data_IF_586824087756
#
_entry.id   IF_586824087756
#
_cell.length_a   1.000
_cell.length_b   1.000
_cell.length_c   1.000
_cell.angle_alpha   90.00
_cell.angle_beta   90.00
_cell.angle_gamma   90.00
#
_symmetry.space_group_name_H-M   'P 1'
#
loop_
_entity.id
_entity.type
_entity.pdbx_description
1 polymer ?
#
# COMPACT_ATOMS: atom_id res chain seq x y z
N UNK A 1 -6.78 -6.99 -6.59
CA UNK A 1 -7.46 -6.57 -7.97
C UNK A 1 -7.40 -7.55 -8.87
N UNK A 2 -8.76 -8.14 -9.24
CA UNK A 2 -9.16 -8.91 -10.37
C UNK A 2 -8.61 -8.51 -11.34
N UNK A 3 -7.35 -8.82 -12.24
CA UNK A 3 -7.30 -8.90 -13.65
C UNK A 3 -8.34 -9.43 -14.96
N UNK A 4 -8.86 -8.21 -15.53
CA UNK A 4 -9.58 -8.57 -17.15
C UNK A 4 -8.99 -9.99 -17.60
N UNK A 5 -9.68 -10.68 -17.92
CA UNK A 5 -8.93 -11.37 -18.67
C UNK A 5 -9.42 -11.45 -19.82
N UNK A 6 -8.45 -11.73 -20.87
CA UNK A 6 -8.59 -11.91 -22.45
C UNK A 6 -9.60 -13.34 -22.58
N UNK A 7 -10.84 -12.84 -23.34
CA UNK A 7 -11.07 -14.08 -24.18
C UNK A 7 -10.80 -15.20 -25.09
N UNK A 8 -10.42 -16.49 -24.56
CA UNK A 8 -10.35 -16.80 -25.49
C UNK A 8 -11.22 -16.94 -26.67
N UNK A 9 -10.31 -17.48 -28.15
CA UNK A 9 -11.62 -17.22 -28.97
C UNK A 9 -12.31 -18.59 -28.82
N UNK A 10 -13.63 -18.71 -29.01
CA UNK A 10 -14.78 -19.78 -29.14
C UNK A 10 -14.82 -20.48 -30.13
N UNK A 11 -14.19 -20.41 -31.59
CA UNK A 11 -13.73 -20.70 -32.77
C UNK A 11 -12.85 -20.66 -33.21
N UNK A 12 -12.00 -21.05 -33.69
CA UNK A 12 -10.73 -21.16 -34.86
C UNK A 12 -10.89 -22.10 -35.73
N UNK A 13 -10.91 -21.22 -37.23
CA UNK A 13 -11.28 -21.62 -38.61
C UNK A 13 -10.50 -22.84 -39.06
N UNK A 14 -10.45 -23.82 -39.34
CA UNK A 14 -9.12 -24.94 -39.54
C UNK A 14 -9.56 -25.57 -40.97
N UNK A 15 -8.50 -25.32 -41.73
CA UNK A 15 -8.16 -26.29 -43.47
C UNK A 15 -8.77 -27.38 -43.44
N UNK A 16 -9.01 -28.12 -42.52
CA UNK A 16 -9.62 -29.51 -42.58
C UNK A 16 -11.18 -29.46 -42.43
N UNK A 17 -11.78 -28.19 -42.18
CA UNK A 17 -13.00 -27.77 -42.28
C UNK A 17 -13.80 -27.94 -43.91
N UNK A 18 -15.12 -28.26 -43.80
CA UNK A 18 -15.73 -28.37 -44.97
C UNK A 18 -15.84 -26.64 -45.42
N UNK A 19 -16.35 -26.57 -46.64
CA UNK A 19 -16.44 -25.40 -46.79
C UNK A 19 -17.46 -24.52 -46.57
N UNK A 20 -17.87 -24.99 -45.83
CA UNK A 20 -19.58 -24.05 -45.41
C UNK A 20 -19.25 -23.92 -43.41
N UNK A 21 -18.29 -24.79 -42.82
CA UNK A 21 -18.07 -24.48 -41.70
C UNK A 21 -17.17 -23.98 -41.65
N UNK A 22 -15.94 -23.79 -42.44
CA UNK A 22 -14.75 -22.93 -42.45
C UNK A 22 -15.07 -21.73 -42.32
N UNK A 23 -16.45 -20.88 -43.61
CA UNK A 23 -16.88 -20.17 -43.36
C UNK A 23 -17.30 -19.39 -41.86
N UNK A 24 -18.25 -20.12 -41.74
CA UNK A 24 -19.31 -19.74 -40.41
C UNK A 24 -18.11 -19.93 -38.98
N UNK A 25 -16.82 -20.21 -39.33
CA UNK A 25 -16.22 -20.04 -38.00
C UNK A 25 -15.04 -19.02 -38.21
N UNK A 26 -15.05 -18.61 -39.91
CA UNK A 26 -14.08 -17.08 -39.93
C UNK A 26 -15.28 -16.22 -39.30
N UNK A 27 -16.16 -15.85 -39.57
CA UNK A 27 -17.05 -15.03 -39.61
C UNK A 27 -17.09 -14.65 -38.24
N UNK A 28 -17.47 -15.63 -36.99
CA UNK A 28 -17.07 -15.94 -35.58
C UNK A 28 -15.95 -15.30 -35.04
N UNK A 29 -14.59 -15.66 -35.90
CA UNK A 29 -13.31 -15.52 -35.48
C UNK A 29 -13.08 -14.34 -35.69
N UNK A 30 -13.65 -13.58 -36.72
CA UNK A 30 -13.63 -12.36 -36.80
C UNK A 30 -14.08 -11.21 -36.01
N UNK A 31 -15.62 -11.44 -35.51
CA UNK A 31 -16.51 -10.97 -34.81
C UNK A 31 -16.00 -10.75 -33.30
N UNK A 32 -15.15 -11.71 -33.03
CA UNK A 32 -14.67 -11.54 -31.70
C UNK A 32 -13.20 -10.98 -31.94
N UNK A 33 -12.61 -10.27 -32.29
CA UNK A 33 -11.36 -10.01 -33.07
C UNK A 33 -11.53 -8.51 -32.06
N UNK A 34 -12.56 -7.35 -32.38
CA UNK A 34 -12.59 -6.17 -31.21
C UNK A 34 -13.12 -6.39 -29.98
N UNK A 35 -13.74 -7.01 -29.81
CA UNK A 35 -13.87 -7.79 -27.70
C UNK A 35 -13.08 -7.61 -27.36
N UNK A 36 -11.78 -8.80 -27.90
CA UNK A 36 -10.67 -8.98 -27.32
C UNK A 36 -9.99 -8.05 -27.33
N UNK A 37 -9.74 -7.28 -28.53
CA UNK A 37 -8.72 -5.85 -28.28
C UNK A 37 -9.30 -5.00 -27.35
N UNK A 38 -10.17 -5.00 -26.91
CA UNK A 38 -11.07 -4.39 -25.67
C UNK A 38 -10.52 -4.85 -24.35
N UNK A 39 -10.73 -6.04 -24.47
CA UNK A 39 -9.96 -6.54 -23.31
C UNK A 39 -8.82 -6.53 -22.83
N UNK A 40 -8.21 -6.98 -24.16
CA UNK A 40 -6.57 -6.40 -23.90
C UNK A 40 -5.84 -5.23 -23.50
N UNK A 41 -6.53 -4.11 -24.25
CA UNK A 41 -6.37 -3.10 -23.56
C UNK A 41 -6.74 -2.27 -22.40
N UNK A 42 -7.81 -3.00 -21.77
CA UNK A 42 -8.33 -2.64 -20.59
C UNK A 42 -7.20 -3.73 -19.19
N UNK A 43 -6.85 -5.19 -19.53
CA UNK A 43 -5.88 -5.83 -19.15
C UNK A 43 -4.57 -5.01 -18.82
N UNK A 44 -4.15 -4.21 -19.75
CA UNK A 44 -2.87 -3.58 -20.17
C UNK A 44 -2.75 -2.50 -18.49
N UNK A 45 -4.08 -1.43 -18.90
CA UNK A 45 -4.42 -0.56 -18.34
C UNK A 45 -4.13 -1.15 -17.15
N UNK A 46 -4.99 -2.18 -16.25
CA UNK A 46 -5.01 -2.47 -14.53
C UNK A 46 -3.96 -2.73 -14.31
N UNK A 47 -2.80 -3.51 -15.28
CA UNK A 47 -1.43 -4.44 -15.18
C UNK A 47 -0.32 -2.78 -14.81
N UNK A 48 -0.51 -2.12 -15.76
CA UNK A 48 -0.05 -0.47 -15.27
C UNK A 48 -0.10 -0.05 -13.85
N UNK A 49 -1.45 0.23 -13.67
CA UNK A 49 -1.84 0.79 -12.52
C UNK A 49 -1.94 -0.17 -11.15
N UNK A 50 -1.85 -1.44 -11.28
CA UNK A 50 -1.08 -2.40 -10.41
C UNK A 50 0.36 -2.81 -10.01
N UNK A 51 0.90 -2.22 -11.16
CA UNK A 51 2.56 -1.55 -11.13
C UNK A 51 3.02 -0.38 -10.35
N UNK A 52 1.97 0.74 -10.70
CA UNK A 52 2.07 2.23 -9.88
C UNK A 52 1.90 2.12 -8.39
N UNK A 53 0.83 1.28 -7.87
CA UNK A 53 0.50 0.74 -6.73
C UNK A 53 1.36 -0.06 -5.94
N UNK A 54 2.44 -0.72 -6.43
CA UNK A 54 2.97 -1.65 -6.14
C UNK A 54 4.95 -0.83 -5.47
N UNK A 55 5.04 0.40 -6.76
CA UNK A 55 6.12 0.99 -6.63
C UNK A 55 5.58 2.03 -5.32
N UNK A 56 4.47 2.27 -5.34
CA UNK A 56 3.86 3.19 -4.06
C UNK A 56 4.38 2.72 -2.71
N UNK A 57 3.84 1.48 -2.83
CA UNK A 57 3.79 0.42 -1.90
C UNK A 57 5.48 0.52 -0.94
N UNK A 58 5.78 -0.23 -2.10
CA UNK A 58 7.77 -0.35 -1.94
C UNK A 58 8.21 0.78 -1.03
N UNK A 59 8.00 1.93 -1.81
CA UNK A 59 8.39 3.16 -1.00
C UNK A 59 7.91 3.27 0.31
N UNK A 60 6.54 3.46 0.74
CA UNK A 60 6.04 2.99 1.93
C UNK A 60 6.49 1.98 3.09
N UNK A 61 7.14 0.81 2.64
CA UNK A 61 7.66 0.37 3.04
C UNK A 61 9.19 0.60 3.31
N UNK A 62 9.43 0.56 2.08
CA UNK A 62 11.52 1.24 2.74
C UNK A 62 11.71 2.36 3.47
N UNK A 63 10.31 3.74 3.98
CA UNK A 63 10.31 4.17 4.55
C UNK A 63 10.72 3.99 6.03
N UNK A 64 9.29 2.59 6.12
CA UNK A 64 9.10 1.93 7.05
C UNK A 64 10.01 1.40 7.65
N UNK A 65 11.26 0.93 6.74
CA UNK A 65 12.14 -0.13 7.12
C UNK A 65 13.19 0.54 8.06
N UNK A 66 13.43 1.77 7.30
CA UNK A 66 14.62 2.92 7.73
C UNK A 66 13.77 3.20 9.24
N UNK A 67 12.82 3.55 9.59
CA UNK A 67 12.84 3.76 10.87
C UNK A 67 12.41 2.85 11.82
N UNK A 68 12.32 1.25 10.92
CA UNK A 68 12.44 0.23 12.40
C UNK A 68 14.29 0.31 12.25
N UNK A 69 15.14 0.33 11.37
CA UNK A 69 16.76 -0.02 11.52
C UNK A 69 17.18 0.98 12.75
N UNK A 70 16.70 2.32 13.18
CA UNK A 70 17.02 2.80 14.02
C UNK A 70 16.43 2.48 15.34
N UNK A 71 15.82 1.46 15.62
CA UNK A 71 14.75 1.11 16.91
C UNK A 71 15.63 0.06 16.98
N UNK A 72 16.16 -0.98 16.72
CA UNK A 72 16.78 -2.27 17.04
C UNK A 72 18.13 -1.94 17.93
N UNK A 73 19.03 -1.06 17.85
CA UNK A 73 19.51 -0.95 18.65
C UNK A 73 19.25 1.13 19.40
N UNK A 74 17.96 0.86 19.61
CA UNK A 74 17.66 1.76 20.64
C UNK A 74 17.93 1.83 21.83
N UNK A 75 18.79 2.50 22.55
CA UNK A 75 19.15 2.59 24.15
C UNK A 75 17.63 2.85 24.68
N UNK A 76 17.27 2.04 26.27
CA UNK A 76 16.35 2.63 27.05
C UNK A 76 16.41 4.01 27.23
N UNK A 77 14.79 4.43 27.25
CA UNK A 77 15.01 6.06 27.52
C UNK A 77 15.07 6.23 29.01
N UNK A 78 15.93 7.31 29.36
CA UNK A 78 15.82 7.61 30.67
C UNK A 78 15.86 9.46 30.53
N UNK A 79 15.88 9.88 31.26
CA UNK A 79 15.39 11.45 31.52
C UNK A 79 17.06 11.71 30.86
N UNK A 80 16.90 13.00 30.44
CA UNK A 80 17.92 13.46 29.33
C UNK A 80 17.77 14.44 28.29
N UNK A 81 19.08 14.69 27.96
CA UNK A 81 19.17 15.77 26.48
C UNK A 81 18.84 14.62 25.11
N UNK A 82 18.24 15.00 24.71
CA UNK A 82 18.23 14.12 23.33
C UNK A 82 18.47 15.25 22.51
N UNK A 83 19.09 15.03 20.99
CA UNK A 83 19.25 15.78 20.08
C UNK A 83 18.00 15.21 18.59
N UNK A 84 17.60 15.65 17.72
CA UNK A 84 16.78 15.23 16.72
C UNK A 84 17.46 14.66 15.66
N UNK A 85 16.20 13.49 15.84
CA UNK A 85 16.22 11.86 15.34
C UNK A 85 16.91 11.32 16.15
N UNK A 86 17.36 11.30 17.14
CA UNK A 86 17.61 10.07 18.64
C UNK A 86 17.09 8.90 18.82
N UNK A 87 17.13 7.69 19.11
CA UNK A 87 15.90 6.94 18.76
C UNK A 87 16.19 6.02 20.37
N UNK A 88 15.48 5.94 21.05
CA UNK A 88 15.44 4.97 22.29
C UNK A 88 13.80 4.50 22.48
N UNK A 89 13.64 3.10 23.18
CA UNK A 89 13.13 2.34 23.24
C UNK A 89 12.27 3.00 24.64
N UNK A 90 10.81 3.07 25.17
CA UNK A 90 9.93 3.42 26.04
C UNK A 90 10.10 2.27 27.38
N UNK A 91 10.07 2.28 28.39
CA UNK A 91 10.09 1.55 29.38
C UNK A 91 8.45 1.01 29.66
N UNK A 92 7.59 1.95 29.35
CA UNK A 92 6.05 2.04 29.57
C UNK A 92 5.52 0.82 28.92
N UNK A 93 6.16 1.16 27.27
CA UNK A 93 5.20 0.58 26.45
C UNK A 93 5.90 -0.39 25.44
N UNK A 94 7.29 -0.64 25.71
CA UNK A 94 8.58 -1.45 24.57
C UNK A 94 8.10 -0.98 23.61
N UNK A 95 7.86 0.00 23.19
CA UNK A 95 7.52 0.71 22.13
C UNK A 95 9.15 1.73 21.81
N UNK A 96 9.69 1.70 20.14
CA UNK A 96 10.45 2.78 20.25
C UNK A 96 10.25 4.08 19.50
N UNK A 97 10.81 4.93 19.87
CA UNK A 97 10.71 6.52 19.14
C UNK A 97 11.62 7.41 19.00
N UNK A 98 11.44 8.13 18.17
CA UNK A 98 12.04 8.72 17.90
C UNK A 98 11.77 10.69 17.88
N UNK A 99 13.06 11.36 18.47
CA UNK A 99 12.71 12.76 18.86
C UNK A 99 12.45 13.63 17.29
N UNK A 100 11.83 14.37 18.05
CA UNK A 100 11.80 15.40 16.81
C UNK A 100 12.56 16.24 16.43
N UNK A 101 13.23 17.22 17.31
CA UNK A 101 14.18 18.12 17.54
C UNK A 101 15.39 18.13 18.63
N UNK A 102 15.95 18.92 18.82
CA UNK A 102 16.53 18.92 20.01
C UNK A 102 15.97 19.25 21.67
N UNK A 103 15.93 18.38 22.43
CA UNK A 103 15.27 19.04 23.86
C UNK A 103 15.45 17.76 25.41
N UNK A 104 15.46 18.72 26.02
CA UNK A 104 15.44 17.73 27.16
C UNK A 104 14.34 17.22 27.69
N UNK A 105 14.25 15.46 27.53
CA UNK A 105 13.45 14.67 28.32
C UNK A 105 13.29 14.33 29.17
N UNK A 106 11.74 14.77 30.18
CA UNK A 106 11.89 13.70 31.96
C UNK A 106 10.34 13.53 31.45
N UNK A 107 9.80 13.53 30.59
CA UNK A 107 8.33 12.06 30.40
C UNK A 107 9.18 11.54 29.05
N UNK A 108 8.49 9.96 29.70
CA UNK A 108 8.64 8.43 28.83
C UNK A 108 7.96 9.25 27.32
N UNK A 109 8.95 8.74 26.19
CA UNK A 109 8.01 9.29 24.83
C UNK A 109 7.19 9.03 24.81
N UNK A 110 6.38 7.64 25.43
CA UNK A 110 4.86 7.04 25.35
C UNK A 110 3.59 7.64 25.65
N UNK A 111 4.28 8.97 26.44
CA UNK A 111 3.20 10.22 27.12
C UNK A 111 3.48 11.45 26.94
N UNK A 112 4.55 11.59 25.90
CA UNK A 112 5.26 12.88 25.64
C UNK A 112 4.80 12.53 23.92
N UNK A 113 4.13 12.42 23.51
CA UNK A 113 3.39 12.91 21.98
C UNK A 113 4.13 14.51 21.68
N UNK A 114 4.57 15.14 22.30
CA UNK A 114 4.76 16.42 21.55
C UNK A 114 6.35 16.84 20.99
N UNK A 115 6.94 15.97 21.58
CA UNK A 115 8.59 15.37 21.20
C UNK A 115 9.02 14.31 20.71
N UNK A 116 8.44 13.48 21.09
CA UNK A 116 8.62 12.30 20.40
C UNK A 116 7.43 11.46 18.86
N UNK A 117 8.38 11.21 18.11
CA UNK A 117 7.61 10.16 16.86
C UNK A 117 7.46 8.29 17.19
N UNK A 118 6.26 8.19 17.54
CA UNK A 118 6.41 6.72 17.89
C UNK A 118 6.92 6.48 15.77
N UNK A 119 7.98 5.01 16.41
CA UNK A 119 8.41 4.30 15.09
C UNK A 119 7.71 3.11 14.95
N UNK A 120 6.25 2.51 15.80
CA UNK A 120 5.58 1.53 15.00
C UNK A 120 4.44 2.12 14.10
N UNK A 121 4.86 1.33 12.79
CA UNK A 121 4.05 1.65 11.86
C UNK A 121 2.67 1.54 12.12
N UNK A 122 1.98 -0.28 12.75
CA UNK A 122 1.02 -0.41 13.02
C UNK A 122 0.14 0.32 14.24
N UNK A 123 0.30 0.93 15.08
CA UNK A 123 -0.72 1.44 15.83
C UNK A 123 -0.29 3.08 15.44
N UNK A 124 0.36 3.78 15.15
CA UNK A 124 0.15 4.98 14.49
C UNK A 124 -0.73 4.78 13.51
N UNK A 125 -0.71 4.11 12.24
CA UNK A 125 -2.23 3.86 11.61
C UNK A 125 -3.40 3.57 12.11
N UNK A 126 -3.13 2.70 13.43
CA UNK A 126 -4.75 2.54 14.00
C UNK A 126 -5.34 4.10 14.80
N UNK A 127 -4.47 4.83 15.51
CA UNK A 127 -4.46 6.58 15.41
C UNK A 127 -5.15 7.12 14.61
N UNK A 128 -4.28 6.75 13.51
CA UNK A 128 -5.04 8.12 12.59
C UNK A 128 -6.09 7.69 11.44
N UNK A 129 -6.50 6.21 11.43
CA UNK A 129 -7.86 5.92 11.03
C UNK A 129 -8.94 5.99 12.32
N UNK A 130 -8.69 6.11 13.61
CA UNK A 130 -9.56 6.49 14.57
C UNK A 130 -9.67 7.91 14.95
N UNK A 131 -8.74 8.82 14.37
CA UNK A 131 -8.39 10.10 14.28
C UNK A 131 -9.49 10.64 13.26
N UNK A 132 -9.62 10.12 11.83
CA UNK A 132 -10.43 10.48 10.68
C UNK A 132 -11.77 9.67 10.87
N UNK A 133 -12.32 8.44 11.43
CA UNK A 133 -13.39 8.31 11.93
C UNK A 133 -14.49 9.33 12.75
N UNK A 134 -13.20 9.79 14.13
CA UNK A 134 -14.29 10.66 14.62
C UNK A 134 -14.36 12.04 13.92
N UNK A 135 -13.65 12.26 13.13
CA UNK A 135 -14.12 13.47 11.94
C UNK A 135 -14.99 13.39 11.15
N UNK A 136 -15.73 11.89 10.81
CA UNK A 136 -16.71 12.17 10.51
C UNK A 136 -17.74 11.78 11.09
N UNK A 137 -17.85 10.99 11.71
CA UNK A 137 -19.36 11.09 13.42
C UNK A 137 -19.43 12.57 13.23
N UNK A 138 -18.18 13.72 13.58
CA UNK A 138 -18.67 15.09 14.00
C UNK A 138 -19.28 16.00 12.74
N UNK A 139 -19.09 15.67 11.51
CA UNK A 139 -19.79 16.18 9.91
C UNK A 139 -21.15 15.76 9.79
N UNK A 140 -21.51 14.06 9.91
CA UNK A 140 -22.78 13.80 10.00
C UNK A 140 -24.04 13.80 11.30
N UNK A 141 -23.61 14.89 12.32
CA UNK A 141 -24.17 14.87 13.14
C UNK A 141 -24.72 16.35 13.31
N UNK A 142 -24.00 17.52 12.61
CA UNK A 142 -24.80 18.40 12.57
C UNK A 142 -25.54 18.80 11.64
#
# INVERSE_FOLDING_TARGET
>A
MPVTQVPAFTKVPSRSDTPDTFSADVDSFLSEIPDRALASNQQAQEVNAAAEQVATQAATVAEASAAFESGVNADRWAAGDYSDGDAVWSPTDGLTYRAKADFTSVLDPASDPANWHNLNPVEEAGKLISARARRFATWIGA
#
